data_IF_943024823175
#
_entry.id   IF_943024823175
#
_cell.length_a   1.000
_cell.length_b   1.000
_cell.length_c   1.000
_cell.angle_alpha   90.00
_cell.angle_beta   90.00
_cell.angle_gamma   90.00
#
_symmetry.space_group_name_H-M   'P 1'
#
loop_
_entity.id
_entity.type
_entity.pdbx_description
1 polymer ?
#
# COMPACT_ATOMS: atom_id res chain seq x y z
N UNK A 1 4.78 22.94 29.41
CA UNK A 1 3.45 22.82 29.55
C UNK A 1 3.13 23.83 28.05
N UNK A 2 3.47 23.53 26.86
CA UNK A 2 3.49 24.85 26.08
C UNK A 2 3.61 24.55 24.82
N UNK A 3 3.51 23.05 24.49
CA UNK A 3 3.64 22.53 23.54
C UNK A 3 2.07 21.89 23.27
N UNK A 4 1.38 22.26 24.11
CA UNK A 4 -0.14 21.55 24.21
C UNK A 4 -0.99 22.70 23.42
N UNK A 5 -0.16 24.22 23.71
CA UNK A 5 -1.37 25.10 23.10
C UNK A 5 -1.14 25.82 21.74
N UNK A 6 0.10 25.23 21.21
CA UNK A 6 0.58 25.37 19.64
C UNK A 6 -0.57 24.17 18.71
N UNK A 7 -0.86 23.30 19.74
CA UNK A 7 -1.71 22.00 18.78
C UNK A 7 -3.18 22.42 18.63
N UNK A 8 -3.61 22.94 19.54
CA UNK A 8 -4.74 23.89 19.55
C UNK A 8 -4.94 24.72 18.77
N UNK A 9 -3.91 25.42 18.34
CA UNK A 9 -4.15 26.90 17.11
C UNK A 9 -4.29 26.29 15.54
N UNK A 10 -3.84 25.32 15.32
CA UNK A 10 -3.77 24.36 14.01
C UNK A 10 -4.99 23.79 13.62
N UNK A 11 -5.79 23.21 15.06
CA UNK A 11 -7.11 22.64 14.63
C UNK A 11 -8.10 23.76 14.60
N UNK A 12 -8.24 24.51 14.67
CA UNK A 12 -9.19 26.45 14.49
C UNK A 12 -9.06 26.45 12.74
N UNK A 13 -7.35 25.94 12.34
CA UNK A 13 -7.49 25.92 10.51
C UNK A 13 -7.76 24.85 9.82
N UNK A 14 -8.15 23.70 10.39
CA UNK A 14 -9.06 22.81 9.68
C UNK A 14 -7.90 21.57 9.20
N UNK A 15 -6.43 21.80 9.16
CA UNK A 15 -5.26 20.85 9.26
C UNK A 15 -5.03 20.06 10.61
N UNK A 16 -5.64 19.18 10.10
CA UNK A 16 -5.18 18.06 11.33
C UNK A 16 -3.91 17.69 11.56
N UNK A 17 -3.13 17.95 12.86
CA UNK A 17 -2.18 17.73 12.89
C UNK A 17 -1.79 16.82 12.89
N UNK A 18 -2.37 15.37 13.19
CA UNK A 18 -2.13 14.35 12.78
C UNK A 18 -1.41 13.84 11.08
N UNK A 19 -1.83 14.54 10.44
CA UNK A 19 -1.98 13.90 9.15
C UNK A 19 -0.43 14.73 8.46
N UNK A 20 -0.38 15.93 9.49
CA UNK A 20 1.49 16.67 8.69
C UNK A 20 2.62 15.50 9.10
N UNK A 21 2.13 15.17 10.62
CA UNK A 21 2.98 14.06 11.39
C UNK A 21 3.18 13.17 10.54
N UNK A 22 2.48 12.29 9.78
CA UNK A 22 2.21 11.18 8.59
C UNK A 22 2.95 11.72 7.37
N UNK A 23 2.40 12.52 7.03
CA UNK A 23 3.52 13.40 5.69
C UNK A 23 4.82 13.18 5.51
N UNK A 24 5.65 14.00 7.15
CA UNK A 24 6.49 14.22 7.65
C UNK A 24 7.50 12.82 7.96
N UNK A 25 7.13 11.67 7.89
CA UNK A 25 7.65 10.59 8.45
C UNK A 25 7.84 9.59 7.04
N UNK A 26 6.79 9.95 6.10
CA UNK A 26 6.81 9.34 4.73
C UNK A 26 7.98 9.55 3.80
N UNK A 27 8.87 10.56 4.10
CA UNK A 27 9.63 11.00 3.31
C UNK A 27 10.92 10.44 3.11
N UNK A 28 10.74 9.26 4.39
CA UNK A 28 11.64 8.04 3.94
C UNK A 28 11.18 6.88 4.57
N UNK A 29 10.26 6.21 4.07
CA UNK A 29 9.28 5.46 4.53
C UNK A 29 9.01 4.21 3.38
N UNK A 30 9.01 3.28 3.39
CA UNK A 30 9.45 2.24 2.57
C UNK A 30 7.95 2.15 1.56
N UNK A 31 8.02 2.42 0.48
CA UNK A 31 6.99 2.55 -0.56
C UNK A 31 6.43 1.20 -0.45
N UNK A 32 4.65 1.02 -0.83
CA UNK A 32 4.60 -0.53 -1.30
C UNK A 32 5.37 -0.95 -3.01
N UNK A 33 5.39 0.17 -3.69
CA UNK A 33 6.37 -0.11 -4.61
C UNK A 33 7.49 -0.50 -5.08
N UNK A 34 8.37 -0.03 -3.99
CA UNK A 34 9.88 -0.54 -3.57
C UNK A 34 9.75 -2.06 -3.15
N UNK A 35 8.72 -2.47 -2.51
CA UNK A 35 8.27 -3.63 -1.99
C UNK A 35 8.46 -4.67 -2.86
N UNK A 36 6.88 -3.93 -3.24
CA UNK A 36 6.48 -4.79 -4.79
C UNK A 36 7.62 -5.68 -5.44
N UNK A 37 8.30 -4.76 -5.59
CA UNK A 37 9.54 -5.07 -6.84
C UNK A 37 10.13 -5.61 -6.52
N UNK A 38 10.80 -5.61 -5.64
CA UNK A 38 12.14 -6.16 -4.61
C UNK A 38 11.42 -7.76 -4.55
N UNK A 39 9.99 -7.69 -3.84
CA UNK A 39 9.21 -9.17 -3.65
C UNK A 39 9.49 -9.87 -5.19
N UNK A 40 9.28 -9.10 -6.60
CA UNK A 40 9.17 -9.54 -7.54
C UNK A 40 10.12 -10.32 -8.15
N UNK A 41 11.38 -9.14 -8.09
CA UNK A 41 12.72 -9.57 -8.49
C UNK A 41 13.40 -10.39 -7.66
N UNK A 42 12.81 -11.10 -6.52
CA UNK A 42 13.35 -12.44 -5.88
C UNK A 42 12.60 -13.48 -6.18
N UNK A 43 11.54 -13.51 -7.00
CA UNK A 43 10.61 -14.83 -7.06
C UNK A 43 11.31 -15.50 -8.13
N UNK A 44 11.76 -16.91 -7.30
CA UNK A 44 12.10 -18.24 -8.69
C UNK A 44 11.39 -18.85 -8.85
N UNK A 45 10.29 -18.71 -10.09
CA UNK A 45 9.27 -19.07 -10.66
C UNK A 45 9.59 -19.17 -12.23
N UNK A 46 8.79 -19.96 -13.00
CA UNK A 46 8.88 -20.18 -14.41
C UNK A 46 8.21 -18.55 -14.56
N UNK A 47 8.42 -18.31 -16.34
CA UNK A 47 8.47 -17.35 -16.95
C UNK A 47 7.39 -16.96 -17.25
N UNK A 48 6.14 -17.85 -17.58
CA UNK A 48 4.59 -17.73 -17.47
C UNK A 48 3.97 -17.54 -15.95
N UNK A 49 4.44 -17.82 -14.97
CA UNK A 49 3.81 -17.00 -14.07
C UNK A 49 5.02 -15.63 -13.64
N UNK A 50 5.74 -15.76 -13.83
CA UNK A 50 6.60 -14.29 -13.47
C UNK A 50 5.71 -13.17 -14.39
N UNK A 51 5.35 -13.64 -15.72
CA UNK A 51 4.82 -12.51 -16.08
C UNK A 51 3.42 -11.99 -15.78
N UNK A 52 2.51 -13.35 -15.40
CA UNK A 52 1.50 -13.08 -14.49
C UNK A 52 1.69 -12.20 -13.08
N UNK A 53 2.67 -12.50 -12.24
CA UNK A 53 2.93 -12.03 -11.50
C UNK A 53 2.90 -10.42 -11.37
N UNK A 54 4.13 -10.05 -12.61
CA UNK A 54 4.23 -8.66 -12.88
C UNK A 54 3.06 -7.80 -13.22
N UNK A 55 1.79 -8.64 -13.96
CA UNK A 55 0.91 -7.96 -14.32
C UNK A 55 0.18 -7.75 -13.04
N UNK A 56 -0.28 -8.25 -12.07
CA UNK A 56 -0.43 -8.63 -10.78
C UNK A 56 0.13 -7.45 -9.69
N UNK A 57 1.05 -7.42 -9.61
CA UNK A 57 2.18 -6.29 -9.04
C UNK A 57 2.18 -4.73 -9.39
N UNK A 58 2.07 -4.56 -11.08
CA UNK A 58 1.55 -3.58 -11.46
C UNK A 58 0.54 -2.93 -11.49
N UNK A 59 -0.77 -3.80 -11.11
CA UNK A 59 -2.06 -3.29 -10.98
C UNK A 59 -2.13 -3.08 -9.29
N UNK A 60 -1.86 -3.41 -8.51
CA UNK A 60 -1.25 -3.63 -7.12
C UNK A 60 -0.67 -1.76 -6.90
N UNK A 61 0.37 -1.89 -8.06
CA UNK A 61 1.18 -0.28 -7.49
C UNK A 61 0.96 0.80 -7.96
N UNK A 62 -0.60 0.40 -9.42
CA UNK A 62 -1.18 1.60 -9.71
C UNK A 62 -1.85 1.97 -8.64
N UNK A 63 -2.43 1.10 -7.70
CA UNK A 63 -3.41 1.24 -6.92
C UNK A 63 -2.71 2.13 -5.45
N UNK A 64 -1.56 1.39 -5.47
CA UNK A 64 -1.28 1.71 -3.94
C UNK A 64 0.50 1.58 -3.92
N UNK A 65 1.00 2.01 -4.95
CA UNK A 65 2.41 2.10 -5.30
C UNK A 65 3.12 3.23 -4.27
N UNK A 66 2.21 4.67 -4.59
CA UNK A 66 2.98 5.79 -3.79
C UNK A 66 3.21 6.26 -2.52
N UNK A 67 1.87 5.06 -1.43
CA UNK A 67 2.22 4.82 -0.53
C UNK A 67 2.80 4.09 0.47
N UNK A 68 3.55 4.39 1.62
CA UNK A 68 4.38 3.75 2.45
C UNK A 68 3.77 2.07 3.07
N UNK A 69 4.48 1.24 3.23
CA UNK A 69 3.46 -0.10 3.36
C UNK A 69 2.57 0.08 4.57
N UNK A 70 3.24 0.58 5.74
CA UNK A 70 3.13 1.21 7.00
C UNK A 70 1.80 1.66 6.72
N UNK A 71 1.36 2.85 6.05
CA UNK A 71 0.65 3.83 5.56
C UNK A 71 -1.09 2.84 4.85
N UNK A 72 -1.10 1.91 4.49
CA UNK A 72 -1.78 0.91 4.01
C UNK A 72 -3.06 0.61 4.96
N UNK A 73 -4.37 0.71 4.80
CA UNK A 73 -4.99 0.40 5.59
C UNK A 73 -5.99 -1.02 4.92
N UNK A 74 -6.38 -1.69 5.92
CA UNK A 74 -7.57 -3.16 5.48
C UNK A 74 -8.51 -2.38 4.41
N UNK A 75 -9.26 -1.20 5.04
CA UNK A 75 -10.30 -0.75 4.15
C UNK A 75 -9.96 -0.26 3.11
N UNK A 76 -8.50 0.25 2.75
CA UNK A 76 -8.33 1.01 1.28
C UNK A 76 -8.30 -0.37 0.62
N UNK A 77 -7.66 -1.26 1.32
CA UNK A 77 -7.26 -2.42 0.50
C UNK A 77 -8.24 -3.08 0.10
N UNK A 78 -9.51 -3.26 1.06
CA UNK A 78 -10.85 -3.87 0.53
C UNK A 78 -11.98 -2.85 -0.72
N UNK A 79 -11.41 -2.12 -0.81
CA UNK A 79 -12.12 -0.87 -1.15
C UNK A 79 -11.26 -1.32 -2.85
N UNK A 80 -10.53 -1.35 -2.92
CA UNK A 80 -9.72 -1.48 -4.14
C UNK A 80 -10.19 -3.02 -4.60
N UNK A 81 -10.20 -3.98 -3.91
CA UNK A 81 -10.42 -5.30 -4.07
C UNK A 81 -12.41 -5.39 -4.91
N UNK A 82 -12.89 -4.95 -3.96
CA UNK A 82 -14.38 -4.35 -4.06
C UNK A 82 -14.86 -4.26 -5.65
N UNK A 83 -13.40 -3.53 -6.43
CA UNK A 83 -14.19 -2.92 -7.65
C UNK A 83 -13.72 -3.93 -8.81
N UNK A 84 -12.65 -5.03 -8.35
CA UNK A 84 -12.83 -6.04 -9.43
C UNK A 84 -14.16 -6.97 -9.19
N UNK A 85 -14.42 -7.47 -7.69
CA UNK A 85 -15.58 -8.15 -7.59
C UNK A 85 -16.90 -7.51 -8.01
N UNK A 86 -17.07 -6.36 -8.18
CA UNK A 86 -18.29 -5.59 -8.45
C UNK A 86 -18.41 -5.74 -9.79
N UNK A 87 -17.28 -5.36 -10.62
CA UNK A 87 -16.90 -5.93 -12.24
C UNK A 87 -17.28 -7.44 -12.78
N UNK A 88 -17.20 -7.85 -11.69
CA UNK A 88 -17.41 -9.81 -12.21
C UNK A 88 -16.17 -10.18 -12.24
N UNK A 89 -15.08 -9.88 -11.71
CA UNK A 89 -13.45 -10.30 -11.84
C UNK A 89 -13.24 -10.98 -10.94
N UNK A 90 -13.60 -11.96 -10.07
CA UNK A 90 -13.86 -12.38 -8.88
C UNK A 90 -12.66 -13.16 -8.58
N UNK A 91 -12.22 -14.05 -9.70
CA UNK A 91 -10.50 -14.68 -9.88
C UNK A 91 -9.38 -13.91 -9.41
N UNK A 92 -9.84 -12.14 -10.63
CA UNK A 92 -8.79 -11.28 -10.79
C UNK A 92 -8.69 -10.59 -8.87
N UNK A 93 -9.94 -10.35 -8.33
CA UNK A 93 -9.62 -9.80 -6.80
C UNK A 93 -8.64 -10.83 -6.21
N UNK A 94 -9.63 -11.70 -6.25
CA UNK A 94 -8.76 -13.25 -5.41
C UNK A 94 -7.08 -13.49 -5.60
N UNK A 95 -6.68 -12.91 -6.72
CA UNK A 95 -5.54 -13.04 -7.24
C UNK A 95 -4.69 -12.06 -6.46
N UNK A 96 -5.56 -10.48 -6.76
CA UNK A 96 -4.28 -9.42 -6.10
C UNK A 96 -4.86 -9.84 -4.83
N UNK A 97 -5.37 -10.60 -4.19
CA UNK A 97 -5.60 -10.58 -2.68
C UNK A 97 -4.01 -11.21 -1.99
N UNK A 98 -3.89 -12.54 -2.87
CA UNK A 98 -2.96 -13.13 -2.41
C UNK A 98 -1.70 -12.60 -2.87
N UNK A 99 -1.50 -11.78 -3.83
CA UNK A 99 -0.24 -11.02 -4.19
C UNK A 99 0.19 -10.02 -3.45
N UNK A 100 -0.96 -9.46 -3.07
CA UNK A 100 -0.69 -8.35 -1.87
C UNK A 100 -0.24 -8.66 -0.63
N UNK A 101 -1.11 -9.77 -0.48
CA UNK A 101 -0.75 -10.77 1.06
C UNK A 101 0.82 -10.75 1.10
N UNK A 102 1.00 -11.67 0.39
CA UNK A 102 2.53 -11.76 -0.03
C UNK A 102 3.28 -10.81 -0.13
N UNK A 103 3.27 -9.40 -0.88
CA UNK A 103 4.18 -8.59 -0.17
C UNK A 103 4.27 -8.14 0.92
N UNK A 104 2.89 -7.97 1.19
CA UNK A 104 2.76 -7.39 2.78
C UNK A 104 3.88 -8.57 3.86
N UNK A 105 3.95 -9.48 3.84
CA UNK A 105 4.59 -10.31 4.46
C UNK A 105 5.86 -10.50 3.93
N UNK A 106 6.89 -10.10 3.26
CA UNK A 106 7.87 -10.08 2.09
C UNK A 106 8.26 -8.77 3.37
N UNK A 107 7.57 -7.63 3.45
CA UNK A 107 7.78 -6.45 3.75
C UNK A 107 7.87 -6.60 5.68
N UNK A 108 7.69 -7.15 6.25
CA UNK A 108 7.74 -7.73 7.39
C UNK A 108 8.69 -8.12 7.55
N UNK A 109 9.28 -9.58 6.96
CA UNK A 109 10.36 -10.41 6.85
C UNK A 109 11.55 -9.49 6.00
N UNK A 110 11.78 -8.33 5.57
CA UNK A 110 12.70 -7.94 5.63
C UNK A 110 13.30 -6.42 6.32
#
# INVERSE_FOLDING_TARGET
>A
RERRDEARALVARGIDPSTERKAAKDADALTFEAVARDWLSRREVSEATAAKDAWLVEALIAALGHRPVAAITSPEVLTMLRRYEDAGKLETAQRLKFTLSAVFRFAIAT
#
